data_IF_156032750728
#
_entry.id   IF_156032750728
#
_cell.length_a   1.000
_cell.length_b   1.000
_cell.length_c   1.000
_cell.angle_alpha   90.00
_cell.angle_beta   90.00
_cell.angle_gamma   90.00
#
_symmetry.space_group_name_H-M   'P 1'
#
loop_
_entity.id
_entity.type
_entity.pdbx_description
1 polymer ?
2 polymer ?
3 polymer ?
4 water ?
#
# COMPACT_ATOMS: atom_id res chain seq x y z
N UNK A 1 13.61 14.39 6.39
CA UNK A 1 12.93 14.82 5.15
C UNK A 1 11.48 15.20 5.38
N UNK A 2 10.66 14.98 4.35
CA UNK A 2 9.23 15.28 4.43
C UNK A 2 8.53 14.10 5.11
N UNK A 3 7.41 14.37 5.75
CA UNK A 3 6.61 13.32 6.37
C UNK A 3 5.14 13.53 6.08
N UNK A 4 4.38 12.44 6.17
CA UNK A 4 2.95 12.52 5.96
C UNK A 4 2.19 11.53 6.84
N UNK A 5 0.93 11.85 7.11
CA UNK A 5 0.04 10.94 7.78
C UNK A 5 -1.18 10.71 6.91
N UNK A 6 -1.61 9.45 6.79
CA UNK A 6 -2.79 9.13 5.99
C UNK A 6 -3.68 8.13 6.68
N UNK A 7 -4.98 8.31 6.52
CA UNK A 7 -5.97 7.29 6.86
C UNK A 7 -6.62 6.81 5.58
N UNK A 8 -6.88 5.50 5.51
CA UNK A 8 -7.43 4.87 4.33
C UNK A 8 -8.69 4.11 4.76
N UNK A 9 -9.84 4.52 4.24
CA UNK A 9 -11.12 3.87 4.57
C UNK A 9 -11.58 3.07 3.37
N UNK A 10 -12.04 1.85 3.61
CA UNK A 10 -12.63 1.00 2.58
C UNK A 10 -13.97 0.48 3.11
N UNK A 11 -15.04 0.78 2.38
CA UNK A 11 -16.39 0.32 2.69
C UNK A 11 -16.92 -0.52 1.54
N UNK A 12 -17.30 -1.76 1.83
CA UNK A 12 -17.63 -2.74 0.80
C UNK A 12 -18.99 -3.37 1.08
N UNK A 13 -19.95 -3.15 0.18
CA UNK A 13 -21.25 -3.83 0.26
C UNK A 13 -21.13 -5.26 -0.27
N UNK A 14 -22.04 -6.11 0.19
CA UNK A 14 -22.00 -7.54 -0.14
C UNK A 14 -23.41 -8.10 -0.01
N UNK A 15 -24.30 -7.78 -0.98
CA UNK A 15 -25.70 -8.18 -0.90
C UNK A 15 -25.85 -9.69 -0.71
N UNK A 16 -26.65 -10.07 0.28
CA UNK A 16 -26.89 -11.47 0.57
C UNK A 16 -25.88 -12.06 1.55
N UNK A 17 -24.88 -11.26 1.93
CA UNK A 17 -23.81 -11.73 2.81
C UNK A 17 -23.54 -10.78 3.99
N UNK A 18 -24.60 -10.19 4.51
CA UNK A 18 -24.50 -9.30 5.66
C UNK A 18 -24.37 -7.85 5.27
N UNK A 19 -24.17 -7.00 6.28
CA UNK A 19 -24.03 -5.57 6.09
C UNK A 19 -22.65 -5.23 5.52
N UNK A 20 -22.52 -4.06 4.86
CA UNK A 20 -21.23 -3.67 4.31
C UNK A 20 -20.10 -3.63 5.35
N UNK A 21 -18.93 -4.12 4.94
CA UNK A 21 -17.75 -4.12 5.79
C UNK A 21 -17.04 -2.77 5.73
N UNK A 22 -16.59 -2.28 6.87
CA UNK A 22 -15.80 -1.04 6.94
C UNK A 22 -14.43 -1.36 7.53
N UNK A 23 -13.38 -1.00 6.80
CA UNK A 23 -12.00 -1.14 7.28
C UNK A 23 -11.35 0.24 7.25
N UNK A 24 -10.59 0.55 8.29
CA UNK A 24 -9.77 1.76 8.35
C UNK A 24 -8.36 1.37 8.76
N UNK A 25 -7.36 1.95 8.08
CA UNK A 25 -5.97 1.81 8.50
C UNK A 25 -5.33 3.20 8.49
N UNK A 26 -4.39 3.42 9.42
CA UNK A 26 -3.64 4.67 9.48
C UNK A 26 -2.16 4.43 9.23
N UNK A 27 -1.52 5.38 8.54
CA UNK A 27 -0.10 5.28 8.22
C UNK A 27 0.61 6.58 8.54
N UNK A 28 1.85 6.47 9.01
CA UNK A 28 2.79 7.59 8.99
C UNK A 28 3.89 7.17 8.02
N UNK A 29 4.06 7.96 6.95
CA UNK A 29 4.95 7.58 5.84
C UNK A 29 4.61 6.17 5.36
N UNK A 30 5.58 5.26 5.38
CA UNK A 30 5.34 3.89 4.91
C UNK A 30 5.15 2.88 6.05
N UNK A 31 4.77 3.40 7.22
CA UNK A 31 4.55 2.59 8.42
C UNK A 31 3.09 2.65 8.86
N UNK A 32 2.40 1.51 8.79
CA UNK A 32 1.05 1.43 9.35
C UNK A 32 1.12 1.44 10.88
N UNK A 33 0.19 2.14 11.52
CA UNK A 33 0.19 2.21 12.98
C UNK A 33 -1.12 1.80 13.68
N UNK A 34 -2.24 1.83 12.95
CA UNK A 34 -3.54 1.44 13.51
C UNK A 34 -4.39 0.71 12.47
N UNK A 35 -5.29 -0.15 12.96
CA UNK A 35 -6.32 -0.75 12.11
C UNK A 35 -7.68 -0.80 12.81
N UNK A 36 -8.72 -0.90 12.00
CA UNK A 36 -10.09 -1.19 12.46
C UNK A 36 -10.77 -2.04 11.41
N UNK A 37 -11.50 -3.07 11.85
CA UNK A 37 -12.26 -3.92 10.95
C UNK A 37 -13.61 -4.24 11.57
N UNK A 38 -14.69 -3.79 10.92
CA UNK A 38 -16.05 -4.04 11.42
C UNK A 38 -16.43 -5.52 11.41
N UNK A 39 -15.65 -6.34 10.71
CA UNK A 39 -15.89 -7.79 10.70
C UNK A 39 -15.26 -8.56 11.86
N UNK A 40 -14.36 -7.89 12.59
CA UNK A 40 -13.65 -8.52 13.71
C UNK A 40 -14.60 -9.01 14.78
N UNK A 41 -14.21 -10.07 15.48
CA UNK A 41 -15.02 -10.68 16.53
C UNK A 41 -15.49 -9.64 17.55
N UNK A 42 -14.58 -8.73 17.90
CA UNK A 42 -14.90 -7.57 18.73
C UNK A 42 -14.27 -6.34 18.07
N UNK A 43 -15.05 -5.61 17.24
CA UNK A 43 -14.47 -4.50 16.47
C UNK A 43 -13.95 -3.37 17.35
N UNK A 44 -12.66 -3.09 17.23
CA UNK A 44 -12.00 -2.02 17.96
C UNK A 44 -10.73 -1.59 17.24
N UNK A 45 -10.28 -0.37 17.53
CA UNK A 45 -9.01 0.13 17.01
C UNK A 45 -7.86 -0.62 17.66
N UNK A 46 -6.99 -1.21 16.86
CA UNK A 46 -5.87 -1.98 17.36
C UNK A 46 -4.52 -1.40 16.91
N UNK A 47 -3.52 -1.39 17.80
CA UNK A 47 -2.19 -0.89 17.46
C UNK A 47 -1.46 -1.79 16.45
N UNK A 48 -0.72 -1.17 15.53
CA UNK A 48 0.05 -1.92 14.52
C UNK A 48 1.52 -1.49 14.43
N UNK A 49 1.91 -0.60 15.34
CA UNK A 49 3.30 -0.16 15.49
C UNK A 49 3.57 -0.01 16.99
N UNK A 50 4.79 -0.35 17.46
CA UNK A 50 5.04 -0.32 18.90
C UNK A 50 4.95 1.07 19.54
N UNK A 51 5.28 2.11 18.79
CA UNK A 51 5.30 3.49 19.33
C UNK A 51 3.92 4.12 19.58
N UNK A 52 2.86 3.49 19.09
CA UNK A 52 1.49 3.97 19.32
C UNK A 52 0.89 3.36 20.59
N UNK A 53 1.48 2.25 21.04
CA UNK A 53 0.95 1.51 22.20
C UNK A 53 0.86 2.33 23.49
N UNK A 54 1.72 3.35 23.61
CA UNK A 54 1.75 4.22 24.79
C UNK A 54 0.51 5.13 24.95
N UNK A 55 -0.27 5.31 23.87
CA UNK A 55 -1.47 6.14 23.94
C UNK A 55 -2.48 5.54 24.93
N UNK A 56 -3.08 6.41 25.74
CA UNK A 56 -3.95 5.97 26.83
C UNK A 56 -5.34 5.52 26.39
N UNK A 57 -6.20 5.12 27.36
CA UNK A 57 -7.53 4.58 27.09
C UNK A 57 -8.43 5.52 26.28
N UNK A 58 -8.37 6.82 26.56
CA UNK A 58 -9.20 7.83 25.89
C UNK A 58 -8.92 7.93 24.39
N UNK A 59 -7.68 7.66 23.99
CA UNK A 59 -7.27 7.64 22.58
C UNK A 59 -7.93 6.47 21.83
N UNK A 60 -7.79 5.27 22.41
CA UNK A 60 -8.29 4.05 21.77
C UNK A 60 -9.81 4.01 21.71
N UNK A 61 -10.46 4.52 22.75
CA UNK A 61 -11.91 4.59 22.78
C UNK A 61 -12.50 5.67 21.89
N UNK A 62 -11.79 6.80 21.76
CA UNK A 62 -12.16 7.85 20.82
C UNK A 62 -12.05 7.36 19.37
N UNK A 63 -10.94 6.67 19.07
CA UNK A 63 -10.72 6.06 17.75
C UNK A 63 -11.84 5.08 17.39
N UNK A 64 -12.14 4.17 18.30
CA UNK A 64 -13.16 3.15 18.09
C UNK A 64 -14.54 3.78 17.90
N UNK A 65 -14.88 4.77 18.74
CA UNK A 65 -16.14 5.51 18.60
C UNK A 65 -16.28 6.06 17.17
N UNK A 66 -15.23 6.72 16.69
CA UNK A 66 -15.19 7.29 15.35
C UNK A 66 -15.38 6.23 14.25
N UNK A 67 -14.60 5.15 14.30
CA UNK A 67 -14.68 4.09 13.29
C UNK A 67 -15.99 3.31 13.32
N UNK A 68 -16.55 3.11 14.51
CA UNK A 68 -17.88 2.49 14.68
C UNK A 68 -18.99 3.36 14.10
N UNK A 69 -18.89 4.67 14.29
CA UNK A 69 -19.80 5.62 13.69
C UNK A 69 -19.66 5.61 12.16
N UNK A 70 -18.42 5.63 11.67
CA UNK A 70 -18.13 5.59 10.24
C UNK A 70 -18.65 4.32 9.56
N UNK A 71 -18.55 3.19 10.25
CA UNK A 71 -19.18 1.95 9.79
C UNK A 71 -20.66 2.15 9.42
N UNK A 72 -21.43 2.77 10.32
CA UNK A 72 -22.86 3.02 10.11
C UNK A 72 -23.08 4.05 9.01
N UNK A 73 -22.27 5.10 9.06
CA UNK A 73 -22.29 6.19 8.11
C UNK A 73 -22.05 5.73 6.66
N UNK A 74 -21.00 4.94 6.46
CA UNK A 74 -20.66 4.45 5.13
C UNK A 74 -21.64 3.43 4.56
N UNK A 75 -22.32 2.69 5.45
CA UNK A 75 -23.42 1.83 5.02
C UNK A 75 -24.58 2.65 4.44
N UNK A 76 -24.88 3.79 5.06
CA UNK A 76 -25.86 4.73 4.52
C UNK A 76 -25.38 5.35 3.21
N UNK A 77 -24.10 5.70 3.16
CA UNK A 77 -23.53 6.32 1.96
C UNK A 77 -23.51 5.36 0.76
N UNK A 78 -23.23 4.08 1.00
CA UNK A 78 -23.28 3.06 -0.06
C UNK A 78 -24.67 2.97 -0.70
N UNK A 79 -25.70 3.00 0.16
CA UNK A 79 -27.10 3.08 -0.28
C UNK A 79 -27.34 4.31 -1.12
N UNK A 80 -26.87 5.46 -0.62
CA UNK A 80 -27.04 6.74 -1.32
C UNK A 80 -26.45 6.69 -2.74
N UNK A 81 -25.20 6.25 -2.85
CA UNK A 81 -24.51 6.18 -4.15
C UNK A 81 -25.12 5.18 -5.12
N UNK A 82 -25.58 4.03 -4.61
CA UNK A 82 -26.33 3.09 -5.43
C UNK A 82 -27.52 3.81 -6.07
N UNK A 83 -28.24 4.60 -5.26
CA UNK A 83 -29.33 5.45 -5.77
C UNK A 83 -28.90 6.46 -6.83
N UNK A 84 -27.77 7.16 -6.58
CA UNK A 84 -27.29 8.20 -7.51
C UNK A 84 -26.95 7.67 -8.91
N UNK A 85 -26.60 6.38 -8.98
CA UNK A 85 -26.20 5.75 -10.23
C UNK A 85 -27.24 4.79 -10.80
N UNK A 86 -28.42 4.77 -10.18
CA UNK A 86 -29.55 3.93 -10.60
C UNK A 86 -29.17 2.44 -10.66
N UNK A 87 -28.36 2.01 -9.70
CA UNK A 87 -27.86 0.64 -9.68
C UNK A 87 -28.78 -0.27 -8.87
N UNK A 88 -28.82 -1.55 -9.23
CA UNK A 88 -29.65 -2.52 -8.52
C UNK A 88 -29.05 -2.84 -7.14
N UNK A 89 -29.91 -3.35 -6.26
CA UNK A 89 -29.49 -3.79 -4.94
C UNK A 89 -28.74 -5.12 -4.98
N UNK A 90 -28.55 -5.67 -6.18
CA UNK A 90 -27.91 -6.98 -6.34
C UNK A 90 -26.39 -6.97 -6.40
N UNK A 91 -25.80 -5.82 -6.75
CA UNK A 91 -24.35 -5.73 -6.94
C UNK A 91 -23.55 -5.33 -5.71
N UNK A 92 -22.28 -5.69 -5.70
CA UNK A 92 -21.36 -5.26 -4.65
C UNK A 92 -20.60 -4.03 -5.09
N UNK A 93 -20.48 -3.06 -4.20
CA UNK A 93 -19.82 -1.81 -4.52
C UNK A 93 -18.89 -1.37 -3.41
N UNK A 94 -17.97 -0.46 -3.73
CA UNK A 94 -16.96 -0.02 -2.79
C UNK A 94 -16.81 1.50 -2.77
N UNK A 95 -16.85 2.07 -1.58
CA UNK A 95 -16.39 3.46 -1.37
C UNK A 95 -15.04 3.41 -0.65
N UNK A 96 -14.09 4.19 -1.17
CA UNK A 96 -12.78 4.31 -0.56
C UNK A 96 -12.54 5.77 -0.28
N UNK A 97 -11.90 6.04 0.85
CA UNK A 97 -11.54 7.40 1.22
C UNK A 97 -10.12 7.45 1.75
N UNK A 98 -9.42 8.52 1.40
CA UNK A 98 -8.00 8.71 1.68
C UNK A 98 -7.92 10.17 2.15
N UNK A 99 -7.36 10.41 3.34
CA UNK A 99 -7.17 11.79 3.82
C UNK A 99 -5.93 11.93 4.69
N UNK A 100 -5.40 13.14 4.78
CA UNK A 100 -4.30 13.39 5.68
C UNK A 100 -3.46 14.58 5.28
N UNK A 101 -2.30 14.68 5.90
CA UNK A 101 -1.49 15.88 5.81
C UNK A 101 -0.06 15.57 5.43
N UNK A 102 0.55 16.49 4.68
CA UNK A 102 1.95 16.40 4.28
C UNK A 102 2.71 17.51 4.99
N UNK A 103 3.84 17.15 5.59
CA UNK A 103 4.73 18.13 6.20
C UNK A 103 5.97 18.28 5.35
N UNK A 104 6.50 19.50 5.29
CA UNK A 104 7.80 19.75 4.67
C UNK A 104 8.92 19.39 5.63
N UNK A 105 10.17 19.37 5.14
CA UNK A 105 11.32 18.98 5.98
C UNK A 105 11.57 19.91 7.18
N UNK A 106 10.79 20.99 7.28
CA UNK A 106 10.85 21.90 8.43
C UNK A 106 9.77 21.59 9.48
N UNK A 107 8.68 20.95 9.04
CA UNK A 107 7.64 20.49 9.95
C UNK A 107 6.34 21.28 9.93
N UNK A 108 6.13 22.08 8.89
CA UNK A 108 4.86 22.79 8.73
C UNK A 108 4.01 22.16 7.63
N UNK A 109 2.71 22.45 7.63
CA UNK A 109 1.77 21.89 6.66
C UNK A 109 2.14 22.28 5.23
N UNK A 110 2.42 21.26 4.42
CA UNK A 110 2.74 21.46 3.02
C UNK A 110 1.44 21.50 2.25
N UNK A 111 0.61 20.47 2.45
CA UNK A 111 -0.76 20.44 1.95
C UNK A 111 -1.61 19.35 2.62
N UNK A 112 -2.92 19.50 2.50
CA UNK A 112 -3.87 18.52 3.02
C UNK A 112 -4.61 17.82 1.91
N UNK A 113 -5.17 16.65 2.24
CA UNK A 113 -5.90 15.81 1.29
C UNK A 113 -7.16 15.27 1.93
N UNK A 114 -8.23 15.18 1.15
CA UNK A 114 -9.44 14.44 1.53
C UNK A 114 -10.17 14.04 0.26
N UNK A 115 -9.98 12.78 -0.12
CA UNK A 115 -10.35 12.26 -1.42
C UNK A 115 -11.16 10.99 -1.31
N UNK A 116 -12.17 10.85 -2.16
CA UNK A 116 -13.02 9.67 -2.15
C UNK A 116 -13.23 9.11 -3.54
N UNK A 117 -13.49 7.81 -3.59
CA UNK A 117 -13.66 7.09 -4.83
C UNK A 117 -14.87 6.16 -4.73
N UNK A 118 -15.45 5.84 -5.87
CA UNK A 118 -16.53 4.86 -5.93
C UNK A 118 -16.20 3.83 -6.99
N UNK A 119 -16.20 2.57 -6.58
CA UNK A 119 -15.79 1.45 -7.44
C UNK A 119 -14.42 1.66 -8.14
N UNK A 120 -13.48 2.24 -7.39
CA UNK A 120 -12.11 2.43 -7.87
C UNK A 120 -11.93 3.61 -8.80
N UNK A 121 -12.98 4.42 -8.93
CA UNK A 121 -12.99 5.59 -9.80
C UNK A 121 -13.14 6.84 -8.95
N UNK A 122 -12.31 7.85 -9.21
CA UNK A 122 -12.41 9.10 -8.44
C UNK A 122 -13.84 9.65 -8.42
N UNK A 123 -14.28 10.06 -7.24
CA UNK A 123 -15.66 10.47 -7.01
C UNK A 123 -15.72 11.96 -6.59
N UNK A 124 -15.06 12.28 -5.48
CA UNK A 124 -15.03 13.65 -4.97
C UNK A 124 -13.73 13.90 -4.21
N UNK A 125 -13.20 15.11 -4.35
CA UNK A 125 -11.95 15.48 -3.69
C UNK A 125 -12.03 16.89 -3.11
N UNK A 126 -11.51 17.06 -1.90
CA UNK A 126 -11.27 18.39 -1.36
C UNK A 126 -10.12 19.03 -2.13
N UNK A 127 -10.34 20.23 -2.66
CA UNK A 127 -9.30 20.94 -3.39
C UNK A 127 -8.16 21.37 -2.48
N UNK A 128 -7.01 21.68 -3.07
CA UNK A 128 -5.82 22.08 -2.29
C UNK A 128 -6.07 23.30 -1.39
N UNK A 129 -7.00 24.16 -1.78
CA UNK A 129 -7.35 25.34 -0.98
C UNK A 129 -8.08 24.99 0.32
N UNK A 130 -8.48 23.72 0.43
CA UNK A 130 -9.17 23.17 1.61
C UNK A 130 -10.51 23.85 1.90
N UNK A 131 -11.13 24.42 0.86
CA UNK A 131 -12.36 25.19 1.01
C UNK A 131 -13.42 24.81 -0.02
N UNK A 132 -13.03 24.06 -1.04
CA UNK A 132 -13.92 23.75 -2.16
C UNK A 132 -13.72 22.31 -2.64
N UNK A 133 -14.71 21.81 -3.38
CA UNK A 133 -14.71 20.43 -3.83
C UNK A 133 -14.63 20.32 -5.35
N UNK A 134 -14.10 19.18 -5.81
CA UNK A 134 -14.16 18.79 -7.21
C UNK A 134 -14.95 17.49 -7.29
N UNK A 135 -16.11 17.57 -7.94
CA UNK A 135 -17.01 16.42 -8.10
C UNK A 135 -16.79 15.80 -9.47
N UNK A 136 -16.66 14.48 -9.52
CA UNK A 136 -16.35 13.77 -10.76
C UNK A 136 -17.49 13.76 -11.77
N UNK A 137 -18.72 13.81 -11.29
CA UNK A 137 -19.90 13.71 -12.16
C UNK A 137 -21.13 14.29 -11.48
N UNK A 138 -22.29 14.16 -12.13
CA UNK A 138 -23.54 14.70 -11.60
C UNK A 138 -24.00 14.01 -10.31
N UNK A 139 -23.54 12.77 -10.09
CA UNK A 139 -23.80 12.04 -8.85
C UNK A 139 -23.02 12.64 -7.69
N UNK A 140 -21.73 12.83 -7.90
CA UNK A 140 -20.86 13.44 -6.89
C UNK A 140 -21.25 14.89 -6.59
N UNK A 141 -21.86 15.56 -7.58
CA UNK A 141 -22.41 16.90 -7.41
C UNK A 141 -23.46 16.97 -6.31
N UNK A 142 -24.12 15.85 -6.04
CA UNK A 142 -25.15 15.77 -5.01
C UNK A 142 -24.50 15.69 -3.63
N UNK A 143 -23.48 14.82 -3.52
CA UNK A 143 -22.65 14.74 -2.34
C UNK A 143 -22.02 16.10 -2.01
N UNK A 144 -21.55 16.80 -3.03
CA UNK A 144 -20.98 18.13 -2.86
C UNK A 144 -21.97 19.13 -2.23
N UNK A 145 -23.20 19.15 -2.74
CA UNK A 145 -24.25 20.02 -2.18
C UNK A 145 -24.54 19.70 -0.71
N UNK A 146 -24.59 18.41 -0.38
CA UNK A 146 -24.74 17.97 1.00
C UNK A 146 -23.60 18.50 1.87
N UNK A 147 -22.37 18.30 1.41
CA UNK A 147 -21.18 18.68 2.17
C UNK A 147 -20.99 20.18 2.31
N UNK A 148 -21.42 20.93 1.31
CA UNK A 148 -21.41 22.39 1.38
C UNK A 148 -22.47 22.90 2.37
N UNK A 149 -23.63 22.24 2.40
CA UNK A 149 -24.67 22.54 3.37
C UNK A 149 -24.20 22.30 4.81
N UNK A 150 -23.50 21.19 5.02
CA UNK A 150 -23.01 20.82 6.36
C UNK A 150 -21.65 21.45 6.68
N UNK A 151 -21.17 22.31 5.79
CA UNK A 151 -19.87 22.99 5.95
C UNK A 151 -18.75 22.01 6.32
N UNK A 152 -18.67 20.93 5.54
CA UNK A 152 -17.70 19.86 5.77
C UNK A 152 -16.26 20.34 5.52
N UNK A 153 -16.06 21.05 4.42
CA UNK A 153 -14.73 21.55 4.03
C UNK A 153 -14.07 22.40 5.12
N UNK A 154 -14.86 23.24 5.77
CA UNK A 154 -14.43 24.05 6.91
C UNK A 154 -13.91 23.16 8.06
N UNK A 155 -14.60 22.05 8.28
CA UNK A 155 -14.26 21.12 9.35
C UNK A 155 -13.03 20.26 8.98
N UNK A 156 -12.91 19.91 7.70
CA UNK A 156 -11.70 19.25 7.19
C UNK A 156 -10.48 20.16 7.29
N UNK A 157 -10.62 21.40 6.85
CA UNK A 157 -9.54 22.39 6.94
C UNK A 157 -9.02 22.52 8.37
N UNK A 158 -9.93 22.68 9.32
CA UNK A 158 -9.58 22.80 10.74
C UNK A 158 -8.77 21.61 11.24
N UNK A 159 -9.20 20.41 10.88
CA UNK A 159 -8.50 19.18 11.24
C UNK A 159 -7.14 19.10 10.56
N UNK A 160 -7.13 19.29 9.24
CA UNK A 160 -5.92 19.10 8.44
C UNK A 160 -4.82 20.09 8.79
N UNK A 161 -5.20 21.33 9.11
CA UNK A 161 -4.23 22.38 9.49
C UNK A 161 -3.87 22.31 10.98
N UNK A 162 -4.73 21.67 11.77
CA UNK A 162 -4.58 21.63 13.22
C UNK A 162 -4.22 20.25 13.74
N UNK A 163 -5.23 19.45 14.09
CA UNK A 163 -5.02 18.15 14.74
C UNK A 163 -4.18 17.16 13.95
N UNK A 164 -4.39 17.09 12.64
CA UNK A 164 -3.62 16.18 11.77
C UNK A 164 -2.12 16.42 11.95
N UNK A 165 -1.70 17.68 11.77
CA UNK A 165 -0.31 18.08 11.92
C UNK A 165 0.21 17.83 13.36
N UNK A 166 -0.58 18.25 14.35
CA UNK A 166 -0.24 18.09 15.77
C UNK A 166 0.04 16.63 16.13
N UNK A 167 -0.87 15.74 15.74
CA UNK A 167 -0.73 14.31 15.97
C UNK A 167 0.42 13.68 15.20
N UNK A 168 0.58 14.07 13.94
CA UNK A 168 1.71 13.60 13.14
C UNK A 168 3.06 13.95 13.79
N UNK A 169 3.19 15.19 14.25
CA UNK A 169 4.41 15.62 14.94
C UNK A 169 4.63 14.82 16.23
N UNK A 170 3.55 14.53 16.96
CA UNK A 170 3.60 13.68 18.14
C UNK A 170 4.11 12.26 17.80
N UNK A 171 3.54 11.66 16.75
CA UNK A 171 3.98 10.31 16.33
C UNK A 171 5.43 10.29 15.89
N UNK A 172 5.83 11.31 15.12
CA UNK A 172 7.22 11.41 14.63
C UNK A 172 8.24 11.45 15.77
N UNK A 173 7.88 12.10 16.87
CA UNK A 173 8.71 12.15 18.06
C UNK A 173 8.71 10.84 18.87
N UNK A 174 7.51 10.30 19.10
CA UNK A 174 7.37 9.03 19.83
C UNK A 174 8.01 7.84 19.12
N UNK A 175 7.93 7.84 17.79
CA UNK A 175 8.55 6.79 16.98
C UNK A 175 9.78 7.24 16.22
N UNK A 176 10.50 8.23 16.75
CA UNK A 176 11.63 8.83 16.01
C UNK A 176 12.74 7.85 15.64
N UNK A 177 12.97 6.84 16.49
CA UNK A 177 14.01 5.85 16.23
C UNK A 177 13.75 5.00 14.98
N UNK A 178 12.50 4.96 14.55
CA UNK A 178 12.12 4.23 13.35
C UNK A 178 11.59 5.18 12.25
N UNK A 179 10.65 6.04 12.61
CA UNK A 179 10.01 6.93 11.63
C UNK A 179 10.96 7.97 11.05
N UNK A 180 11.96 8.36 11.84
CA UNK A 180 12.96 9.33 11.40
C UNK A 180 14.34 8.68 11.18
N UNK A 181 14.33 7.38 10.90
CA UNK A 181 15.54 6.65 10.57
C UNK A 181 15.42 6.10 9.15
N UNK A 182 16.28 6.58 8.26
CA UNK A 182 16.31 6.07 6.89
C UNK A 182 17.33 4.94 6.77
N UNK A 183 16.87 3.78 6.33
CA UNK A 183 17.72 2.62 6.12
C UNK A 183 18.13 2.56 4.65
N UNK A 184 19.43 2.67 4.36
CA UNK A 184 19.88 2.59 2.97
C UNK A 184 19.68 1.19 2.40
N UNK A 185 19.54 1.08 1.06
CA UNK A 185 19.43 -0.23 0.44
C UNK A 185 20.78 -0.95 0.42
N UNK A 186 20.74 -2.26 0.63
CA UNK A 186 21.87 -3.13 0.37
C UNK A 186 21.78 -3.44 -1.11
N UNK A 187 22.81 -3.12 -1.88
CA UNK A 187 22.74 -3.25 -3.34
C UNK A 187 23.75 -4.23 -3.92
N UNK A 188 23.36 -4.89 -5.00
CA UNK A 188 24.26 -5.74 -5.81
C UNK A 188 23.70 -6.00 -7.20
N UNK A 189 24.56 -6.49 -8.10
CA UNK A 189 24.19 -6.80 -9.48
C UNK A 189 24.37 -8.30 -9.71
N UNK A 190 23.31 -8.96 -10.19
CA UNK A 190 23.39 -10.36 -10.60
C UNK A 190 23.41 -10.47 -12.12
N UNK A 191 23.84 -11.63 -12.61
CA UNK A 191 24.05 -11.88 -14.02
C UNK A 191 23.49 -13.26 -14.35
N UNK A 192 22.59 -13.31 -15.34
CA UNK A 192 21.99 -14.56 -15.79
C UNK A 192 22.02 -14.63 -17.32
N UNK A 193 22.82 -15.55 -17.90
CA UNK A 193 22.83 -15.73 -19.36
C UNK A 193 21.48 -16.28 -19.88
N UNK A 194 21.04 -15.80 -21.05
CA UNK A 194 19.77 -16.24 -21.66
C UNK A 194 19.99 -16.93 -23.00
N UNK A 195 21.16 -16.70 -23.61
CA UNK A 195 21.58 -17.35 -24.85
C UNK A 195 23.10 -17.26 -24.99
N UNK A 196 23.61 -17.65 -26.16
CA UNK A 196 25.03 -17.57 -26.45
C UNK A 196 25.55 -16.13 -26.38
N UNK A 197 24.72 -15.17 -26.90
CA UNK A 197 25.18 -13.79 -27.00
C UNK A 197 24.22 -12.71 -26.42
N UNK A 198 23.36 -13.10 -25.45
CA UNK A 198 22.65 -12.16 -24.63
C UNK A 198 22.62 -12.65 -23.17
N UNK A 199 22.70 -11.71 -22.22
CA UNK A 199 22.65 -12.03 -20.79
C UNK A 199 21.87 -10.93 -20.05
N UNK A 200 21.31 -11.29 -18.89
CA UNK A 200 20.55 -10.35 -18.08
C UNK A 200 21.35 -9.82 -16.92
N UNK A 201 21.43 -8.49 -16.79
CA UNK A 201 21.95 -7.84 -15.58
C UNK A 201 20.78 -7.35 -14.72
N UNK A 202 20.73 -7.82 -13.46
CA UNK A 202 19.67 -7.40 -12.54
C UNK A 202 20.26 -6.65 -11.34
N UNK A 203 19.75 -5.45 -11.12
CA UNK A 203 20.21 -4.58 -10.04
C UNK A 203 19.26 -4.65 -8.85
N UNK A 204 19.80 -5.06 -7.71
CA UNK A 204 19.01 -5.31 -6.50
C UNK A 204 19.16 -4.22 -5.45
N UNK A 205 18.03 -3.83 -4.85
CA UNK A 205 18.01 -2.96 -3.68
C UNK A 205 17.17 -3.63 -2.59
N UNK A 206 17.79 -3.89 -1.45
CA UNK A 206 17.17 -4.68 -0.37
C UNK A 206 17.31 -4.01 1.00
N UNK A 207 16.27 -4.17 1.81
CA UNK A 207 16.28 -3.69 3.21
C UNK A 207 16.18 -2.20 3.42
N UNK A 208 15.59 -1.48 2.47
CA UNK A 208 15.50 -0.02 2.58
C UNK A 208 14.19 0.50 3.18
N UNK A 209 14.30 1.63 3.86
CA UNK A 209 13.17 2.39 4.36
C UNK A 209 13.54 3.89 4.29
N UNK A 210 12.61 4.75 3.82
CA UNK A 210 11.27 4.44 3.31
C UNK A 210 11.26 3.84 1.91
N UNK A 211 10.07 3.57 1.39
CA UNK A 211 9.89 2.90 0.10
C UNK A 211 10.39 3.67 -1.13
N UNK A 212 10.40 5.00 -1.05
CA UNK A 212 10.84 5.84 -2.16
C UNK A 212 12.28 5.55 -2.57
N UNK A 213 12.46 5.19 -3.84
CA UNK A 213 13.77 4.82 -4.37
C UNK A 213 13.80 4.95 -5.90
N UNK A 214 14.98 5.24 -6.44
CA UNK A 214 15.16 5.25 -7.88
C UNK A 214 16.28 4.30 -8.33
N UNK A 215 15.91 3.35 -9.18
CA UNK A 215 16.82 2.40 -9.80
C UNK A 215 16.78 2.62 -11.31
N UNK A 216 17.94 2.95 -11.88
CA UNK A 216 18.05 3.15 -13.32
C UNK A 216 19.28 2.44 -13.86
N UNK A 217 19.12 1.84 -15.04
CA UNK A 217 20.24 1.30 -15.79
C UNK A 217 20.64 2.31 -16.86
N UNK A 218 21.95 2.52 -16.98
CA UNK A 218 22.49 3.33 -18.07
C UNK A 218 23.38 2.46 -18.95
N UNK A 219 23.35 2.74 -20.24
CA UNK A 219 24.30 2.18 -21.20
C UNK A 219 25.09 3.33 -21.82
N UNK A 220 26.41 3.32 -21.58
CA UNK A 220 27.32 4.40 -22.00
C UNK A 220 26.88 5.75 -21.43
N UNK A 221 26.34 5.73 -20.21
CA UNK A 221 25.91 6.95 -19.53
C UNK A 221 24.55 7.45 -19.98
N UNK A 222 23.86 6.68 -20.81
CA UNK A 222 22.56 7.06 -21.36
C UNK A 222 21.46 6.15 -20.80
N UNK A 223 20.43 6.77 -20.21
CA UNK A 223 19.30 6.06 -19.58
C UNK A 223 18.64 5.02 -20.50
N UNK A 224 18.29 3.88 -19.92
CA UNK A 224 17.71 2.76 -20.67
C UNK A 224 16.25 2.51 -20.29
N UNK A 225 15.48 3.59 -20.19
CA UNK A 225 14.11 3.57 -19.64
C UNK A 225 13.19 2.56 -20.33
N UNK A 226 13.20 2.55 -21.66
CA UNK A 226 12.32 1.69 -22.45
C UNK A 226 12.79 0.23 -22.51
N UNK A 227 14.00 -0.04 -22.02
CA UNK A 227 14.59 -1.37 -22.06
C UNK A 227 14.65 -2.05 -20.69
N UNK A 228 14.45 -1.26 -19.63
CA UNK A 228 14.59 -1.75 -18.27
C UNK A 228 13.29 -2.37 -17.73
N UNK A 229 13.38 -3.63 -17.29
CA UNK A 229 12.29 -4.25 -16.56
C UNK A 229 12.39 -3.86 -15.09
N UNK A 230 11.32 -3.26 -14.58
CA UNK A 230 11.34 -2.61 -13.29
C UNK A 230 10.16 -3.10 -12.43
N UNK A 231 10.43 -3.94 -11.44
CA UNK A 231 9.35 -4.46 -10.59
C UNK A 231 8.85 -3.42 -9.59
N UNK A 232 7.62 -3.59 -9.16
CA UNK A 232 7.02 -2.76 -8.13
C UNK A 232 7.76 -2.96 -6.81
N UNK A 233 8.04 -1.84 -6.14
CA UNK A 233 8.61 -1.88 -4.79
C UNK A 233 7.71 -2.71 -3.87
N UNK A 234 8.32 -3.68 -3.20
CA UNK A 234 7.60 -4.69 -2.41
C UNK A 234 8.07 -4.71 -0.96
N UNK A 235 7.13 -4.94 -0.01
CA UNK A 235 7.48 -5.02 1.39
C UNK A 235 8.21 -6.33 1.73
N UNK A 236 9.26 -6.24 2.53
CA UNK A 236 9.95 -7.45 2.98
C UNK A 236 9.19 -8.11 4.14
N UNK A 237 8.40 -7.32 4.86
CA UNK A 237 7.60 -7.81 5.99
C UNK A 237 8.20 -7.47 7.33
N UNK A 238 9.34 -6.77 7.33
CA UNK A 238 10.03 -6.35 8.54
C UNK A 238 10.15 -4.82 8.61
N UNK A 239 9.20 -4.13 7.97
CA UNK A 239 9.18 -2.67 7.79
C UNK A 239 9.90 -2.19 6.52
N UNK A 240 10.87 -2.97 6.05
CA UNK A 240 11.72 -2.55 4.93
C UNK A 240 11.15 -2.98 3.58
N UNK A 241 11.78 -2.51 2.51
CA UNK A 241 11.30 -2.73 1.15
C UNK A 241 12.37 -3.29 0.25
N UNK A 242 11.93 -3.88 -0.87
CA UNK A 242 12.79 -4.49 -1.89
C UNK A 242 12.38 -4.02 -3.29
N UNK A 243 13.37 -3.95 -4.18
CA UNK A 243 13.12 -3.60 -5.59
C UNK A 243 14.28 -4.07 -6.46
N UNK A 244 13.98 -4.43 -7.71
CA UNK A 244 15.00 -4.66 -8.70
C UNK A 244 14.70 -4.06 -10.07
N UNK A 245 15.76 -3.80 -10.83
CA UNK A 245 15.71 -3.35 -12.22
C UNK A 245 16.61 -4.24 -13.06
N UNK A 246 16.10 -4.70 -14.21
CA UNK A 246 16.87 -5.59 -15.07
C UNK A 246 16.93 -5.11 -16.51
N UNK A 247 18.09 -5.31 -17.13
CA UNK A 247 18.28 -5.02 -18.54
C UNK A 247 18.95 -6.23 -19.21
N UNK A 248 18.55 -6.54 -20.44
CA UNK A 248 19.16 -7.60 -21.23
C UNK A 248 20.25 -6.98 -22.11
N UNK A 249 21.47 -7.52 -21.97
CA UNK A 249 22.65 -6.96 -22.62
C UNK A 249 23.30 -7.98 -23.56
N UNK A 250 24.00 -7.51 -24.61
CA UNK A 250 24.81 -8.43 -25.41
C UNK A 250 26.02 -8.92 -24.61
N UNK A 251 26.27 -10.24 -24.64
CA UNK A 251 27.42 -10.84 -23.97
C UNK A 251 28.72 -10.18 -24.41
N UNK A 252 29.57 -9.85 -23.43
CA UNK A 252 30.82 -9.16 -23.68
C UNK A 252 30.74 -7.65 -23.49
N UNK A 253 29.51 -7.13 -23.47
CA UNK A 253 29.28 -5.69 -23.36
C UNK A 253 28.83 -5.26 -21.96
N UNK A 254 28.98 -6.15 -20.98
CA UNK A 254 28.50 -5.91 -19.61
C UNK A 254 29.13 -4.69 -18.92
N UNK A 255 30.39 -4.39 -19.26
CA UNK A 255 31.09 -3.26 -18.63
C UNK A 255 30.62 -1.90 -19.18
N UNK A 256 29.95 -1.92 -20.32
CA UNK A 256 29.26 -0.72 -20.83
C UNK A 256 28.04 -0.27 -20.06
N UNK A 257 27.59 -1.09 -19.12
CA UNK A 257 26.35 -0.83 -18.35
C UNK A 257 26.57 -0.48 -16.87
N UNK A 258 25.76 0.49 -16.36
CA UNK A 258 25.86 0.94 -14.95
C UNK A 258 24.49 1.13 -14.30
N UNK A 259 24.32 0.56 -13.10
CA UNK A 259 23.11 0.75 -12.30
C UNK A 259 23.29 1.91 -11.33
N UNK A 260 22.28 2.77 -11.25
CA UNK A 260 22.33 3.94 -10.37
C UNK A 260 21.21 3.88 -9.35
N UNK A 261 21.57 4.05 -8.08
CA UNK A 261 20.62 3.97 -6.97
C UNK A 261 20.52 5.30 -6.23
N UNK A 262 19.30 5.79 -6.07
CA UNK A 262 19.05 7.00 -5.30
C UNK A 262 18.06 6.68 -4.19
N UNK A 263 18.49 6.95 -2.96
CA UNK A 263 17.66 6.73 -1.78
C UNK A 263 18.05 7.71 -0.69
N UNK A 264 17.06 8.12 0.09
CA UNK A 264 17.22 9.08 1.18
C UNK A 264 18.30 8.66 2.19
N UNK A 265 18.41 7.36 2.45
CA UNK A 265 19.35 6.82 3.43
C UNK A 265 20.80 6.71 2.98
N UNK A 266 21.06 6.99 1.71
CA UNK A 266 22.42 6.89 1.18
C UNK A 266 23.22 8.17 1.47
N UNK A 267 24.49 8.01 1.90
CA UNK A 267 25.42 9.14 2.04
C UNK A 267 25.62 9.81 0.68
N UNK A 268 25.65 9.00 -0.38
CA UNK A 268 25.77 9.47 -1.76
C UNK A 268 25.08 8.48 -2.70
N UNK A 269 24.51 8.97 -3.82
CA UNK A 269 23.92 8.09 -4.84
C UNK A 269 24.93 7.06 -5.33
N UNK A 270 24.50 5.80 -5.43
CA UNK A 270 25.39 4.69 -5.77
C UNK A 270 25.44 4.42 -7.27
N UNK A 271 26.64 4.12 -7.76
CA UNK A 271 26.82 3.58 -9.10
C UNK A 271 27.38 2.17 -8.98
N UNK A 272 26.67 1.22 -9.57
CA UNK A 272 27.06 -0.20 -9.55
C UNK A 272 27.21 -0.76 -10.95
N UNK A 273 28.07 -1.78 -11.05
CA UNK A 273 28.22 -2.56 -12.27
C UNK A 273 28.35 -4.04 -11.87
N UNK A 274 28.31 -4.92 -12.86
CA UNK A 274 28.49 -6.34 -12.58
C UNK A 274 29.96 -6.64 -12.27
N UNK A 275 30.19 -7.27 -11.11
CA UNK A 275 31.52 -7.71 -10.71
C UNK A 275 31.59 -9.24 -10.86
N UNK A 276 32.19 -9.71 -11.96
CA UNK A 276 32.23 -11.15 -12.28
C UNK A 276 33.04 -11.97 -11.28
N UNK B 1 -14.55 -0.12 -13.63
CA UNK B 1 -14.29 -1.54 -14.03
C UNK B 1 -13.37 -2.25 -13.04
N UNK B 2 -12.84 -3.41 -13.44
CA UNK B 2 -12.05 -4.26 -12.56
C UNK B 2 -10.58 -4.33 -12.98
N UNK B 3 -9.70 -4.53 -12.01
CA UNK B 3 -8.25 -4.60 -12.24
C UNK B 3 -7.66 -5.89 -11.69
N UNK B 4 -6.88 -6.58 -12.53
CA UNK B 4 -6.30 -7.87 -12.16
C UNK B 4 -5.05 -7.70 -11.28
N UNK B 5 -4.88 -8.57 -10.26
CA UNK B 5 -3.72 -8.44 -9.37
C UNK B 5 -2.37 -8.71 -10.04
N UNK B 6 -1.39 -7.87 -9.70
CA UNK B 6 0.02 -8.16 -9.93
C UNK B 6 0.46 -9.06 -8.79
N UNK B 7 1.31 -10.06 -9.09
CA UNK B 7 1.74 -11.03 -8.10
C UNK B 7 3.26 -11.16 -8.08
N UNK B 8 3.84 -11.03 -6.89
CA UNK B 8 5.27 -11.30 -6.67
C UNK B 8 5.43 -12.29 -5.53
N UNK B 9 6.25 -13.32 -5.77
CA UNK B 9 6.58 -14.33 -4.77
C UNK B 9 8.09 -14.27 -4.49
N UNK B 10 8.45 -14.16 -3.22
CA UNK B 10 9.84 -13.86 -2.83
C UNK B 10 10.07 -14.10 -1.34
N UNK B 11 11.33 -14.17 -0.94
CA UNK B 11 11.66 -14.33 0.47
C UNK B 11 12.04 -12.99 1.11
N UNK B 12 11.83 -12.87 2.42
CA UNK B 12 12.24 -11.69 3.18
C UNK B 12 13.75 -11.49 3.16
N UNK B 13 14.49 -12.56 3.44
CA UNK B 13 15.95 -12.54 3.45
C UNK B 13 16.49 -13.35 2.27
N UNK B 14 17.72 -13.07 1.82
CA UNK B 14 18.38 -13.91 0.82
C UNK B 14 18.24 -15.40 1.16
N UNK B 15 17.74 -16.18 0.20
CA UNK B 15 17.45 -17.59 0.43
C UNK B 15 18.72 -18.40 0.64
N UNK B 16 18.74 -19.16 1.74
CA UNK B 16 19.86 -20.05 2.07
C UNK B 16 19.28 -21.38 2.55
N UNK B 17 19.68 -22.46 1.89
CA UNK B 17 19.14 -23.80 2.17
C UNK B 17 19.42 -24.28 3.59
N UNK B 18 18.36 -24.56 4.33
CA UNK B 18 18.47 -25.00 5.72
C UNK B 18 18.38 -23.88 6.73
N UNK B 19 18.26 -22.64 6.24
CA UNK B 19 18.11 -21.47 7.10
C UNK B 19 16.68 -20.94 7.05
N UNK B 20 16.07 -20.81 8.23
CA UNK B 20 14.72 -20.29 8.36
C UNK B 20 14.63 -18.90 7.74
N UNK B 21 13.44 -18.58 7.22
CA UNK B 21 13.22 -17.37 6.43
C UNK B 21 11.72 -17.07 6.45
N UNK B 22 11.28 -16.11 5.65
CA UNK B 22 9.87 -15.86 5.43
C UNK B 22 9.54 -15.88 3.95
N UNK B 23 8.47 -16.59 3.60
CA UNK B 23 7.98 -16.63 2.23
C UNK B 23 6.87 -15.61 2.07
N UNK B 24 7.03 -14.71 1.11
CA UNK B 24 6.08 -13.64 0.86
C UNK B 24 5.34 -13.81 -0.46
N UNK B 25 4.06 -13.49 -0.45
CA UNK B 25 3.33 -13.28 -1.69
C UNK B 25 2.69 -11.91 -1.60
N UNK B 26 3.12 -11.02 -2.49
CA UNK B 26 2.63 -9.65 -2.52
C UNK B 26 1.69 -9.48 -3.71
N UNK B 27 0.41 -9.25 -3.41
CA UNK B 27 -0.60 -8.96 -4.44
C UNK B 27 -0.94 -7.48 -4.39
N UNK B 28 -0.99 -6.86 -5.56
CA UNK B 28 -1.19 -5.41 -5.66
C UNK B 28 -1.85 -5.04 -6.99
N UNK B 29 -2.34 -3.81 -7.07
CA UNK B 29 -2.92 -3.28 -8.31
C UNK B 29 -4.27 -3.81 -8.69
N UNK B 30 -4.98 -4.43 -7.73
CA UNK B 30 -6.25 -5.09 -8.02
C UNK B 30 -7.48 -4.37 -7.49
N UNK B 31 -8.62 -4.63 -8.13
CA UNK B 31 -9.90 -4.05 -7.77
C UNK B 31 -10.99 -4.92 -8.41
N UNK B 32 -12.05 -5.30 -7.64
CA UNK B 32 -12.34 -5.07 -6.23
C UNK B 32 -11.40 -5.76 -5.24
N UNK B 33 -11.70 -5.62 -3.95
CA UNK B 33 -10.78 -6.01 -2.88
C UNK B 33 -10.80 -7.51 -2.54
N UNK B 34 -11.90 -8.20 -2.88
CA UNK B 34 -12.01 -9.64 -2.61
C UNK B 34 -10.94 -10.41 -3.38
N UNK B 35 -10.12 -11.15 -2.65
CA UNK B 35 -9.04 -11.92 -3.25
C UNK B 35 -8.74 -13.15 -2.40
N UNK B 36 -8.41 -14.26 -3.06
CA UNK B 36 -7.98 -15.47 -2.38
C UNK B 36 -6.51 -15.74 -2.68
N UNK B 37 -5.71 -15.86 -1.63
CA UNK B 37 -4.27 -16.12 -1.77
C UNK B 37 -3.83 -17.27 -0.88
N UNK B 38 -3.15 -18.24 -1.50
CA UNK B 38 -2.60 -19.37 -0.78
C UNK B 38 -1.13 -19.54 -1.12
N UNK B 39 -0.33 -19.86 -0.11
CA UNK B 39 1.05 -20.26 -0.30
C UNK B 39 1.10 -21.78 -0.32
N UNK B 40 1.83 -22.32 -1.28
CA UNK B 40 1.90 -23.76 -1.50
C UNK B 40 3.32 -24.29 -1.29
N UNK B 41 3.43 -25.41 -0.59
CA UNK B 41 4.68 -26.17 -0.52
C UNK B 41 4.47 -27.45 -1.31
N UNK B 42 5.27 -27.64 -2.35
CA UNK B 42 5.17 -28.80 -3.25
C UNK B 42 3.74 -29.08 -3.72
N UNK B 43 3.01 -28.02 -4.04
CA UNK B 43 1.65 -28.11 -4.56
C UNK B 43 0.54 -28.08 -3.51
N UNK B 44 0.93 -28.22 -2.24
CA UNK B 44 -0.04 -28.30 -1.13
C UNK B 44 -0.09 -27.02 -0.30
N UNK B 45 -1.31 -26.58 0.03
CA UNK B 45 -1.56 -25.35 0.77
C UNK B 45 -0.94 -25.36 2.17
N UNK B 46 -0.17 -24.32 2.48
CA UNK B 46 0.39 -24.12 3.81
C UNK B 46 -0.70 -23.55 4.72
N UNK B 47 -0.75 -24.05 5.96
CA UNK B 47 -1.84 -23.73 6.88
C UNK B 47 -1.79 -22.33 7.52
N UNK B 48 -0.73 -22.04 8.28
CA UNK B 48 -0.72 -20.87 9.16
C UNK B 48 -0.24 -19.58 8.49
N UNK B 49 -0.78 -19.28 7.31
CA UNK B 49 -0.40 -18.10 6.53
C UNK B 49 -1.11 -16.86 7.04
N UNK B 50 -0.36 -15.78 7.24
CA UNK B 50 -0.91 -14.51 7.71
C UNK B 50 -0.90 -13.48 6.58
N UNK B 51 -1.65 -12.38 6.77
CA UNK B 51 -1.67 -11.30 5.79
C UNK B 51 -1.82 -9.93 6.44
N UNK B 52 -1.34 -8.91 5.73
CA UNK B 52 -1.44 -7.53 6.14
C UNK B 52 -2.89 -7.01 6.08
N UNK B 53 -3.14 -5.87 6.72
CA UNK B 53 -4.46 -5.25 6.71
C UNK B 53 -4.68 -4.59 5.36
N UNK B 54 -5.91 -4.68 4.87
CA UNK B 54 -6.26 -4.11 3.56
C UNK B 54 -5.98 -2.63 3.49
N UNK B 55 -5.18 -2.25 2.50
CA UNK B 55 -4.95 -0.84 2.20
C UNK B 55 -4.90 -0.66 0.69
N UNK B 56 -4.76 0.57 0.23
CA UNK B 56 -4.75 0.85 -1.20
C UNK B 56 -3.78 1.96 -1.62
N UNK B 57 -3.45 1.97 -2.91
CA UNK B 57 -2.52 2.95 -3.49
C UNK B 57 -3.26 4.18 -3.99
N UNK B 58 -2.49 5.17 -4.47
CA UNK B 58 -3.02 6.44 -4.97
C UNK B 58 -4.01 6.30 -6.13
N UNK B 59 -3.85 5.24 -6.93
CA UNK B 59 -4.77 4.93 -8.02
C UNK B 59 -5.99 4.10 -7.57
N UNK B 60 -6.13 3.93 -6.25
CA UNK B 60 -7.28 3.27 -5.60
C UNK B 60 -7.22 1.74 -5.60
N UNK B 61 -6.19 1.19 -6.25
CA UNK B 61 -6.03 -0.26 -6.29
C UNK B 61 -5.50 -0.81 -4.97
N UNK B 62 -5.95 -2.00 -4.60
CA UNK B 62 -5.61 -2.58 -3.31
C UNK B 62 -4.28 -3.31 -3.33
N UNK B 63 -3.66 -3.46 -2.17
CA UNK B 63 -2.49 -4.33 -2.03
C UNK B 63 -2.52 -5.08 -0.68
N UNK B 64 -1.98 -6.29 -0.69
CA UNK B 64 -1.90 -7.13 0.51
C UNK B 64 -0.62 -7.96 0.47
N UNK B 65 0.00 -8.13 1.65
CA UNK B 65 1.10 -9.05 1.78
C UNK B 65 0.63 -10.29 2.53
N UNK B 66 0.84 -11.46 1.91
CA UNK B 66 0.61 -12.74 2.56
C UNK B 66 1.99 -13.33 2.86
N UNK B 67 2.14 -13.93 4.04
CA UNK B 67 3.45 -14.41 4.49
C UNK B 67 3.37 -15.57 5.48
N UNK B 68 4.41 -16.41 5.44
CA UNK B 68 4.59 -17.46 6.41
C UNK B 68 6.09 -17.73 6.57
N UNK B 69 6.50 -18.20 7.74
CA UNK B 69 7.87 -18.64 7.91
C UNK B 69 8.11 -19.96 7.19
N UNK B 70 9.28 -20.09 6.56
CA UNK B 70 9.64 -21.31 5.84
C UNK B 70 11.16 -21.52 5.83
N UNK B 71 11.57 -22.77 5.64
CA UNK B 71 12.98 -23.09 5.52
C UNK B 71 13.22 -23.68 4.13
N UNK B 72 13.87 -22.89 3.26
CA UNK B 72 14.13 -23.31 1.89
C UNK B 72 15.09 -24.49 1.87
N UNK B 73 14.87 -25.41 0.92
CA UNK B 73 15.80 -26.50 0.67
C UNK B 73 16.10 -26.54 -0.84
N UNK B 74 16.93 -27.50 -1.25
CA UNK B 74 17.33 -27.62 -2.65
C UNK B 74 16.17 -28.01 -3.56
N UNK B 75 15.34 -28.95 -3.10
CA UNK B 75 14.33 -29.57 -3.96
C UNK B 75 12.87 -29.17 -3.67
N UNK B 76 12.61 -28.57 -2.52
CA UNK B 76 11.26 -28.11 -2.17
C UNK B 76 10.85 -26.93 -3.04
N UNK B 77 9.70 -27.06 -3.70
CA UNK B 77 9.18 -26.01 -4.57
C UNK B 77 8.05 -25.24 -3.89
N UNK B 78 8.14 -23.92 -3.94
CA UNK B 78 7.13 -23.05 -3.35
C UNK B 78 6.45 -22.21 -4.43
N UNK B 79 5.21 -21.82 -4.14
CA UNK B 79 4.39 -21.06 -5.09
C UNK B 79 3.25 -20.32 -4.38
N UNK B 80 2.67 -19.36 -5.09
CA UNK B 80 1.50 -18.61 -4.60
C UNK B 80 0.32 -18.84 -5.52
N UNK B 81 -0.82 -19.25 -4.96
CA UNK B 81 -2.05 -19.43 -5.72
C UNK B 81 -3.01 -18.27 -5.48
N UNK B 82 -3.39 -17.58 -6.56
CA UNK B 82 -4.23 -16.38 -6.45
C UNK B 82 -5.52 -16.51 -7.25
N UNK B 83 -6.64 -16.28 -6.57
CA UNK B 83 -7.93 -16.17 -7.25
C UNK B 83 -8.57 -14.81 -7.00
N UNK B 84 -9.08 -14.23 -8.08
CA UNK B 84 -9.70 -12.92 -8.09
C UNK B 84 -10.82 -12.95 -9.13
N UNK B 85 -11.79 -12.03 -9.02
CA UNK B 85 -12.93 -11.99 -9.94
C UNK B 85 -12.49 -11.79 -11.41
N UNK B 86 -11.35 -11.13 -11.61
CA UNK B 86 -10.79 -10.91 -12.94
C UNK B 86 -10.15 -12.16 -13.56
N UNK B 87 -10.00 -13.21 -12.76
CA UNK B 87 -9.37 -14.45 -13.22
C UNK B 87 -10.38 -15.57 -13.38
N UNK B 88 -10.39 -16.21 -14.54
CA UNK B 88 -11.29 -17.33 -14.83
C UNK B 88 -10.80 -18.64 -14.19
N UNK B 89 -9.52 -18.69 -13.86
CA UNK B 89 -8.92 -19.83 -13.19
C UNK B 89 -7.83 -19.32 -12.24
N UNK B 90 -7.67 -19.95 -11.06
CA UNK B 90 -6.60 -19.56 -10.13
C UNK B 90 -5.23 -19.48 -10.80
N UNK B 91 -4.46 -18.44 -10.46
CA UNK B 91 -3.13 -18.26 -11.03
C UNK B 91 -2.04 -18.76 -10.08
N UNK B 92 -1.15 -19.60 -10.60
CA UNK B 92 -0.01 -20.09 -9.84
C UNK B 92 1.25 -19.36 -10.27
N UNK B 93 1.93 -18.73 -9.31
CA UNK B 93 3.25 -18.14 -9.55
C UNK B 93 4.25 -18.87 -8.66
N UNK B 94 5.23 -19.51 -9.29
CA UNK B 94 6.25 -20.25 -8.56
C UNK B 94 7.31 -19.31 -8.00
N UNK B 95 7.83 -19.65 -6.82
CA UNK B 95 8.94 -18.91 -6.23
C UNK B 95 10.24 -19.21 -6.97
N UNK B 96 10.84 -18.16 -7.52
CA UNK B 96 12.18 -18.21 -8.11
C UNK B 96 13.07 -17.34 -7.25
N UNK B 97 14.10 -17.95 -6.63
CA UNK B 97 14.94 -17.25 -5.66
C UNK B 97 15.84 -16.14 -6.26
N UNK B 98 15.89 -16.07 -7.59
CA UNK B 98 16.59 -15.00 -8.30
C UNK B 98 15.65 -13.86 -8.71
N UNK B 99 14.42 -13.90 -8.19
CA UNK B 99 13.36 -12.96 -8.56
C UNK B 99 12.72 -12.29 -7.34
N UNK C 1 -4.20 10.41 14.62
CA UNK C 1 -5.60 10.38 15.14
C UNK C 1 -6.56 10.74 14.00
N UNK C 2 -7.63 9.95 13.81
CA UNK C 2 -8.55 10.20 12.70
C UNK C 2 -9.41 11.45 12.89
N UNK C 3 -10.00 11.93 11.80
CA UNK C 3 -10.97 13.02 11.89
C UNK C 3 -12.32 12.52 12.43
N UNK C 4 -12.90 13.25 13.37
CA UNK C 4 -14.24 12.97 13.86
C UNK C 4 -15.24 13.51 12.87
N UNK C 5 -16.34 12.79 12.70
CA UNK C 5 -17.40 13.27 11.80
C UNK C 5 -18.58 13.78 12.63
N UNK C 6 -19.23 14.83 12.14
CA UNK C 6 -20.47 15.33 12.74
C UNK C 6 -21.57 14.28 12.60
N UNK C 7 -22.52 14.28 13.54
CA UNK C 7 -23.61 13.31 13.56
C UNK C 7 -24.32 13.24 12.21
N UNK C 8 -24.62 12.00 11.79
CA UNK C 8 -25.34 11.75 10.55
C UNK C 8 -24.65 12.31 9.30
N UNK C 9 -23.31 12.28 9.30
CA UNK C 9 -22.50 12.57 8.12
C UNK C 9 -22.78 11.48 7.10
N UNK C 10 -23.05 11.88 5.86
CA UNK C 10 -23.36 10.94 4.78
C UNK C 10 -22.94 11.52 3.43
N UNK C 11 -22.65 10.63 2.48
CA UNK C 11 -22.42 11.05 1.10
C UNK C 11 -23.77 11.34 0.43
#
# INVERSE_FOLDING_TARGET
GSHSMRYFYTAMSRPGRGEPRFIAVGYVDDTQFVRFDSDAASPRTEPRAPWIEQEGPEYWDRNTQIFKTNTQTYRESLRNLRGYYNQSEAGSHIIQRMYGCDLGPDGRLLRGHDQSAYDGKDYIALNEDLSSWTAADTAAQITQRKWEAARVAEQRRAYLEGLCVEWLRRYLENGKETLQRADPPKTHVTHHPVSDHEATLRCWALGFYPAEITLTWQRDGEDQTQDTELVETRPAGDRTFQKWAAVVVPSGEEQRYTCHVQHEGLPKPLTLRWEP
IQRTPKIQVYSRHPAENGKSNFLNCYVSGFHPSDIEVDLLKNGERIEKVEHSDLSFSKDWSFYLLYYTEFTPTEKDEYACRVNHVTLSQPKIVKWDRDM
HPVGEADYFEY
#
